data_IF_241266500007
#
_entry.id   IF_241266500007
#
_cell.length_a   1.000
_cell.length_b   1.000
_cell.length_c   1.000
_cell.angle_alpha   90.00
_cell.angle_beta   90.00
_cell.angle_gamma   90.00
#
_symmetry.space_group_name_H-M   'P 1'
#
loop_
_entity.id
_entity.type
_entity.pdbx_description
1 polymer ?
#
# COMPACT_ATOMS: atom_id res chain seq x y z
N UNK A 1 -7.98 1.04 -6.73
CA UNK A 1 -7.35 0.16 -6.80
C UNK A 1 -5.58 0.70 -7.87
N UNK A 2 -5.98 1.13 -8.90
CA UNK A 2 -4.54 2.12 -9.53
C UNK A 2 -3.84 2.83 -9.00
N UNK A 3 -4.10 3.47 -7.81
CA UNK A 3 -3.02 4.42 -7.09
C UNK A 3 -2.53 3.32 -5.93
N UNK A 4 -3.33 2.42 -5.50
CA UNK A 4 -2.18 0.91 -4.81
C UNK A 4 -1.23 0.42 -5.70
N UNK A 5 -1.69 0.27 -7.30
CA UNK A 5 -0.78 -0.62 -7.92
C UNK A 5 0.89 0.81 -8.13
N UNK A 6 0.19 1.66 -8.67
CA UNK A 6 0.89 2.45 -8.95
C UNK A 6 2.52 3.00 -7.65
N UNK A 7 2.00 2.58 -6.18
CA UNK A 7 2.32 3.07 -5.50
C UNK A 7 3.65 1.88 -4.98
N UNK A 8 2.67 0.19 -5.61
CA UNK A 8 3.44 -1.15 -5.29
C UNK A 8 4.59 -0.70 -6.31
N UNK A 9 4.32 -0.55 -7.77
CA UNK A 9 5.23 -0.26 -9.19
C UNK A 9 6.40 0.82 -8.02
N UNK A 10 6.36 1.84 -8.15
CA UNK A 10 7.47 2.90 -7.63
C UNK A 10 7.93 1.90 -6.39
N UNK A 11 7.54 1.38 -5.13
CA UNK A 11 8.25 0.41 -4.41
C UNK A 11 9.18 -0.39 -4.71
N UNK A 12 8.50 -0.91 -5.85
CA UNK A 12 9.74 -2.43 -6.54
C UNK A 12 10.60 -1.36 -7.80
N UNK A 13 10.00 -0.49 -8.68
CA UNK A 13 11.09 0.35 -8.88
C UNK A 13 12.23 0.69 -8.21
N UNK A 14 12.09 1.62 -6.94
CA UNK A 14 13.12 2.14 -6.12
C UNK A 14 13.98 0.74 -5.58
N UNK A 15 13.02 -0.77 -5.08
CA UNK A 15 13.93 -1.57 -4.55
C UNK A 15 14.78 -2.33 -5.64
N UNK A 16 14.19 -1.99 -6.90
CA UNK A 16 15.31 -2.79 -8.25
C UNK A 16 16.74 -2.05 -8.33
N UNK A 17 16.37 -0.69 -7.88
CA UNK A 17 17.54 0.53 -8.37
C UNK A 17 18.48 0.37 -7.26
N UNK A 18 18.22 0.07 -5.77
CA UNK A 18 18.86 -0.70 -4.98
C UNK A 18 20.24 -1.53 -5.43
N UNK A 19 19.94 -2.54 -6.30
CA UNK A 19 21.04 -3.55 -6.69
C UNK A 19 21.80 -2.85 -7.63
N UNK A 20 21.87 -1.73 -8.29
CA UNK A 20 22.60 -1.01 -9.47
C UNK A 20 23.27 -0.10 -8.51
N UNK A 21 24.19 -0.75 -7.69
CA UNK A 21 25.90 0.05 -7.32
C UNK A 21 26.03 1.93 -6.73
N UNK A 22 24.90 2.39 -6.27
CA UNK A 22 25.08 3.65 -5.23
C UNK A 22 23.93 3.52 -3.87
N UNK A 23 24.64 3.79 -2.87
CA UNK A 23 23.55 3.66 -1.41
C UNK A 23 23.99 4.39 -0.78
N UNK A 24 22.84 5.50 -0.52
CA UNK A 24 22.23 4.72 1.25
C UNK A 24 20.97 5.64 1.49
N UNK A 25 19.94 6.35 0.16
CA UNK A 25 19.25 7.11 0.83
C UNK A 25 17.85 6.33 -0.08
N UNK A 26 17.96 5.35 -1.22
CA UNK A 26 16.73 5.01 -1.71
C UNK A 26 15.83 4.27 -1.34
N UNK A 27 16.46 3.24 -0.27
CA UNK A 27 16.50 2.24 0.03
C UNK A 27 14.92 2.67 1.39
N UNK A 28 15.42 3.41 2.01
CA UNK A 28 14.50 3.64 3.18
C UNK A 28 12.62 4.45 2.14
N UNK A 29 12.79 4.77 0.70
CA UNK A 29 12.04 5.46 0.04
C UNK A 29 11.17 4.21 -0.17
N UNK A 30 11.98 3.07 -0.91
CA UNK A 30 11.21 2.05 -1.18
C UNK A 30 10.39 1.59 -0.03
N UNK A 31 10.77 1.47 0.55
CA UNK A 31 9.92 0.74 2.20
C UNK A 31 8.92 1.92 2.35
N UNK A 32 8.89 2.95 2.16
CA UNK A 32 7.92 3.77 2.59
C UNK A 32 6.85 3.96 1.91
N UNK A 33 7.05 3.99 0.11
CA UNK A 33 5.68 3.83 -0.61
C UNK A 33 5.52 2.85 -0.72
N UNK A 34 5.96 1.25 -0.23
CA UNK A 34 5.24 -0.25 0.15
C UNK A 34 3.89 0.14 0.83
N UNK A 35 4.97 0.84 2.36
CA UNK A 35 4.01 0.71 3.69
C UNK A 35 2.67 1.52 3.71
N UNK A 36 2.70 2.90 2.50
CA UNK A 36 1.72 3.54 1.67
C UNK A 36 0.96 2.40 1.17
N UNK A 37 1.53 2.03 0.42
CA UNK A 37 -0.05 1.39 -0.19
C UNK A 37 -0.91 0.38 0.23
N UNK A 38 0.16 -0.50 1.15
CA UNK A 38 -0.30 -1.80 2.14
C UNK A 38 -1.23 -0.60 3.21
N UNK A 39 -0.96 0.83 3.64
CA UNK A 39 -2.10 1.09 4.30
C UNK A 39 -3.66 1.24 3.58
N UNK A 40 -3.41 2.27 2.30
CA UNK A 40 -4.42 2.46 1.54
C UNK A 40 -4.88 1.20 1.29
N UNK A 41 -4.97 -0.11 0.77
CA UNK A 41 -5.29 -1.39 0.77
C UNK A 41 -6.25 -1.58 1.81
N UNK A 42 -5.49 -1.44 3.36
CA UNK A 42 -6.60 -1.98 4.53
C UNK A 42 -7.45 -0.96 4.33
N UNK A 43 -7.23 0.31 4.48
CA UNK A 43 -8.80 1.25 4.94
C UNK A 43 -9.45 1.15 3.54
N UNK A 44 -9.45 0.57 2.21
CA UNK A 44 -10.31 0.59 1.45
C UNK A 44 -11.01 -1.18 1.97
N UNK A 45 -10.29 -1.52 2.45
CA UNK A 45 -10.66 -3.33 3.19
C UNK A 45 -11.82 -2.88 4.05
N UNK A 46 -11.13 -2.26 5.20
CA UNK A 46 -12.10 -1.64 6.08
C UNK A 46 -13.39 -1.53 6.15
N UNK A 47 -13.04 -0.26 5.16
CA UNK A 47 -14.57 0.53 4.62
C UNK A 47 -15.45 -0.76 3.46
N UNK A 48 -14.84 -1.56 2.84
CA UNK A 48 -15.44 -2.36 2.32
C UNK A 48 -16.50 -3.94 3.81
N UNK A 49 -15.61 -3.85 4.08
CA UNK A 49 -16.09 -4.36 5.31
C UNK A 49 -17.26 -3.95 6.05
N UNK A 50 -16.95 -2.63 6.69
CA UNK A 50 -17.80 -1.83 7.23
C UNK A 50 -19.01 -1.72 6.10
N UNK A 51 -19.36 -1.36 5.21
CA UNK A 51 -20.03 -0.88 4.29
C UNK A 51 -20.91 -2.49 4.19
N UNK A 52 -20.71 -3.52 4.76
CA UNK A 52 -21.28 -4.75 4.86
C UNK A 52 -21.65 -5.14 6.08
N UNK A 53 -20.67 -5.18 7.12
CA UNK A 53 -20.70 -5.70 8.77
C UNK A 53 -21.98 -4.65 9.46
N UNK A 54 -21.53 -3.03 8.98
CA UNK A 54 -22.86 -2.14 9.98
C UNK A 54 -23.91 -2.48 9.64
N UNK A 55 -24.67 -2.73 8.66
CA UNK A 55 -25.88 -2.97 8.34
C UNK A 55 -26.22 -4.22 8.54
N UNK A 56 -25.60 -5.23 8.27
CA UNK A 56 -26.05 -6.43 8.82
C UNK A 56 -26.17 -6.51 9.94
N UNK A 57 -25.03 -5.83 11.18
CA UNK A 57 -25.22 -5.96 12.64
C UNK A 57 -26.84 -4.74 13.23
N UNK A 58 -26.52 -3.97 12.00
CA UNK A 58 -27.40 -3.01 12.75
C UNK A 58 -28.74 -3.54 12.03
N UNK A 59 -29.37 -4.37 11.58
CA UNK A 59 -30.88 -5.23 11.11
C UNK A 59 -30.57 -6.25 11.50
N UNK A 60 -29.81 -7.01 12.59
CA UNK A 60 -30.24 -7.88 13.37
C UNK A 60 -30.93 -7.73 14.60
#
# INVERSE_FOLDING_TARGET
MVLVVELLNSSVEAAIDRISFDHHDLSKRAKDFGSAAVMLALLIAALLWATICIPLVINW
#
